data_IF_262219245814
#
_entry.id   IF_262219245814
#
_cell.length_a   1.000
_cell.length_b   1.000
_cell.length_c   1.000
_cell.angle_alpha   90.00
_cell.angle_beta   90.00
_cell.angle_gamma   90.00
#
_symmetry.space_group_name_H-M   'P 1'
#
loop_
_entity.id
_entity.type
_entity.pdbx_description
1 polymer ?
#
# COMPACT_ATOMS: atom_id res chain seq x y z
N UNK A 1 11.46 17.21 -7.43
CA UNK A 1 10.38 16.71 -7.41
C UNK A 1 10.26 15.64 -7.87
N UNK A 2 9.53 14.85 -7.75
CA UNK A 2 9.35 13.50 -7.84
C UNK A 2 9.60 12.32 -6.80
N UNK A 3 9.34 11.46 -7.36
CA UNK A 3 9.79 9.97 -6.30
C UNK A 3 10.95 9.82 -5.54
N UNK A 4 11.63 10.70 -6.13
CA UNK A 4 13.23 10.46 -5.53
C UNK A 4 13.64 11.76 -4.29
N UNK A 5 12.10 12.34 -4.41
CA UNK A 5 12.09 13.39 -3.24
C UNK A 5 11.44 13.36 -1.97
N UNK A 6 10.54 12.03 -2.21
CA UNK A 6 9.52 11.48 -1.63
C UNK A 6 10.28 11.67 0.40
N UNK A 7 10.93 10.28 0.59
CA UNK A 7 11.78 10.74 1.84
C UNK A 7 12.22 12.03 2.25
N UNK A 8 12.98 12.80 1.13
CA UNK A 8 13.64 14.26 1.58
C UNK A 8 12.42 15.22 1.92
N UNK A 9 11.03 15.05 1.33
CA UNK A 9 9.45 15.75 1.92
C UNK A 9 9.31 15.43 3.21
N UNK A 10 9.25 13.96 3.04
CA UNK A 10 8.89 13.87 4.74
C UNK A 10 9.60 14.04 5.82
N UNK A 11 11.49 13.73 5.59
CA UNK A 11 11.95 14.22 6.77
C UNK A 11 12.26 15.42 7.20
N UNK A 12 12.25 16.16 5.85
CA UNK A 12 12.08 17.79 6.54
C UNK A 12 10.91 18.40 6.89
N UNK A 13 10.01 17.90 6.12
CA UNK A 13 8.22 18.58 6.70
C UNK A 13 8.12 17.82 7.99
N UNK A 14 8.58 16.78 8.78
CA UNK A 14 8.57 16.59 9.60
C UNK A 14 9.64 17.25 10.82
N UNK A 15 11.31 17.69 10.26
CA UNK A 15 11.80 18.43 11.15
C UNK A 15 11.34 19.84 10.84
N UNK A 16 11.14 20.52 9.71
CA UNK A 16 10.39 21.88 9.54
C UNK A 16 9.53 22.61 10.58
N UNK A 17 8.43 21.51 10.36
CA UNK A 17 6.85 21.36 11.05
C UNK A 17 7.16 21.54 12.66
N UNK A 18 8.15 20.35 13.40
CA UNK A 18 8.71 20.49 14.79
C UNK A 18 9.23 21.74 14.89
N UNK A 19 10.59 22.35 14.63
CA UNK A 19 11.20 23.96 14.54
C UNK A 19 10.38 24.69 14.66
N UNK A 20 9.64 25.09 13.45
CA UNK A 20 8.44 25.88 13.24
C UNK A 20 7.58 26.04 14.30
N UNK A 21 7.03 25.09 14.84
CA UNK A 21 6.48 24.86 16.54
C UNK A 21 6.82 25.23 17.49
N UNK A 22 7.99 24.72 17.56
CA UNK A 22 8.72 25.21 18.93
C UNK A 22 9.47 26.92 19.06
N UNK A 23 9.40 27.03 17.90
CA UNK A 23 9.85 28.86 17.43
C UNK A 23 8.60 29.42 17.37
N UNK A 24 7.48 29.50 17.10
CA UNK A 24 6.23 30.00 16.85
C UNK A 24 5.44 29.79 18.57
N UNK A 25 5.46 28.67 19.21
CA UNK A 25 5.51 29.10 20.47
C UNK A 25 6.59 29.86 21.47
N UNK A 26 7.68 30.37 20.75
CA UNK A 26 8.76 31.19 21.69
C UNK A 26 7.76 32.68 21.82
N UNK A 27 7.87 33.15 22.43
CA UNK A 27 7.30 34.61 22.71
C UNK A 27 8.68 35.35 21.91
N UNK A 28 9.87 34.90 22.80
CA UNK A 28 11.03 35.97 22.20
C UNK A 28 11.66 35.78 21.09
N UNK A 29 10.72 35.12 20.32
CA UNK A 29 11.19 34.89 18.54
C UNK A 29 9.65 35.38 17.81
N UNK A 30 8.26 35.60 18.38
CA UNK A 30 7.30 36.33 17.48
C UNK A 30 7.26 37.94 18.01
N UNK A 31 6.52 38.51 16.53
CA UNK A 31 6.12 39.93 16.66
C UNK A 31 4.87 39.63 17.63
N UNK A 32 4.41 40.83 18.60
CA UNK A 32 3.37 40.87 19.23
C UNK A 32 3.37 42.15 18.55
N UNK A 33 1.66 42.03 17.39
CA UNK A 33 1.16 43.32 17.29
C UNK A 33 -0.12 43.95 18.45
N UNK A 34 -0.17 45.62 18.17
CA UNK A 34 -0.75 46.22 19.47
C UNK A 34 -2.34 45.71 18.99
N UNK A 35 -3.76 45.93 19.88
CA UNK A 35 -4.91 45.08 19.66
C UNK A 35 -5.81 46.07 18.50
N UNK A 36 -5.15 46.75 17.94
CA UNK A 36 -6.19 47.94 17.19
C UNK A 36 -5.72 46.77 15.60
N UNK A 37 -4.61 46.42 15.76
CA UNK A 37 -4.32 45.56 14.44
C UNK A 37 -5.27 44.20 14.38
N UNK A 38 -6.02 44.34 12.56
CA UNK A 38 -7.01 43.03 12.14
C UNK A 38 -5.85 41.57 13.04
N UNK A 39 -7.15 40.58 13.09
CA UNK A 39 -6.73 39.06 13.63
C UNK A 39 -5.60 38.65 12.60
N UNK A 40 -5.95 38.71 11.39
CA UNK A 40 -5.49 38.43 9.98
C UNK A 40 -3.72 38.39 10.42
N UNK A 41 -3.52 39.77 10.24
CA UNK A 41 -2.16 40.81 9.77
C UNK A 41 -1.49 40.49 11.30
N UNK A 42 -2.17 40.67 12.71
CA UNK A 42 -1.43 40.29 13.63
C UNK A 42 -0.68 37.98 13.60
N UNK A 43 -1.54 37.96 12.97
CA UNK A 43 -1.43 35.75 13.12
C UNK A 43 0.16 35.93 11.92
N UNK A 44 -0.11 37.26 11.06
CA UNK A 44 1.14 36.60 9.64
C UNK A 44 2.57 37.17 10.90
N UNK A 45 2.17 38.41 11.13
CA UNK A 45 3.86 38.84 11.97
C UNK A 45 4.46 37.88 13.11
N UNK A 46 3.21 37.38 13.74
CA UNK A 46 2.96 36.21 14.74
C UNK A 46 4.46 35.46 14.60
N UNK A 47 4.05 34.93 13.22
CA UNK A 47 5.47 33.44 12.90
C UNK A 47 6.17 34.16 11.95
N UNK A 48 6.32 35.42 11.35
CA UNK A 48 7.45 35.91 10.50
C UNK A 48 8.68 35.62 10.52
N UNK A 49 9.44 35.73 11.66
CA UNK A 49 11.06 35.31 12.37
C UNK A 49 10.65 33.94 12.22
N UNK A 50 9.56 33.45 12.66
CA UNK A 50 9.81 31.71 13.09
C UNK A 50 10.28 31.19 11.69
N UNK A 51 9.52 31.64 10.97
CA UNK A 51 9.44 31.19 9.21
C UNK A 51 10.81 31.34 8.42
N UNK A 52 11.57 32.85 8.75
CA UNK A 52 12.44 32.82 8.49
C UNK A 52 13.84 32.32 9.04
N UNK A 53 13.88 32.07 10.25
CA UNK A 53 14.50 31.09 10.86
C UNK A 53 14.76 29.82 10.14
N UNK A 54 13.84 29.34 10.18
CA UNK A 54 13.67 27.86 9.57
C UNK A 54 14.08 27.95 8.11
N UNK A 55 13.89 28.86 7.49
CA UNK A 55 14.25 28.96 6.28
C UNK A 55 15.69 29.26 6.10
N UNK A 56 15.98 30.50 6.87
CA UNK A 56 17.92 30.29 6.94
C UNK A 56 18.47 28.89 7.51
N UNK A 57 17.80 28.24 8.56
CA UNK A 57 18.79 27.25 8.94
C UNK A 57 18.77 26.27 7.87
N UNK A 58 17.49 25.63 6.96
CA UNK A 58 17.41 24.83 6.11
C UNK A 58 18.35 25.23 4.62
N UNK A 59 18.43 26.64 4.14
CA UNK A 59 19.03 27.06 3.60
C UNK A 59 20.54 26.72 3.54
N UNK A 60 20.90 27.28 5.11
CA UNK A 60 22.53 27.10 5.20
C UNK A 60 22.95 25.41 5.46
N UNK A 61 21.91 24.75 5.74
CA UNK A 61 22.14 23.12 6.09
C UNK A 61 22.52 22.42 4.25
N UNK A 62 21.46 22.89 3.35
CA UNK A 62 21.62 22.46 2.03
C UNK A 62 22.84 23.50 1.65
N UNK A 63 23.17 24.40 1.85
CA UNK A 63 24.61 24.94 1.45
C UNK A 63 25.98 24.10 2.10
N UNK A 64 25.89 23.88 3.31
CA UNK A 64 26.99 23.40 3.96
C UNK A 64 26.78 21.71 3.58
N UNK A 65 26.29 21.43 3.36
CA UNK A 65 25.88 19.86 2.73
C UNK A 65 26.30 19.72 1.04
N UNK A 66 25.95 21.08 0.21
CA UNK A 66 27.04 20.98 -0.91
C UNK A 66 28.28 21.08 -1.04
N UNK A 67 28.93 21.15 0.25
CA UNK A 67 30.58 21.05 0.42
C UNK A 67 30.98 19.99 -0.12
N UNK A 68 29.74 18.91 0.77
CA UNK A 68 30.59 17.26 0.34
C UNK A 68 29.65 16.47 -0.93
N UNK A 69 28.25 16.70 -0.45
CA UNK A 69 27.50 16.10 -1.96
C UNK A 69 26.82 17.26 -2.80
N UNK A 70 27.63 17.60 -3.93
CA UNK A 70 27.40 18.21 -4.96
C UNK A 70 25.59 18.77 -5.22
N UNK A 71 24.42 17.93 -5.09
CA UNK A 71 23.32 17.91 -4.78
C UNK A 71 22.72 18.25 -3.64
N UNK A 72 23.38 18.53 -2.85
CA UNK A 72 23.47 18.83 -0.96
C UNK A 72 22.12 17.81 -0.68
N UNK A 73 21.28 18.49 0.35
CA UNK A 73 20.47 17.36 1.28
C UNK A 73 19.40 16.40 0.60
N UNK A 74 18.94 16.59 -0.88
CA UNK A 74 18.65 15.66 -1.77
C UNK A 74 18.95 14.49 -2.01
N UNK A 75 20.47 14.88 -2.58
CA UNK A 75 21.35 13.47 -3.20
C UNK A 75 21.88 13.09 -1.74
N UNK A 76 22.54 13.47 -0.93
CA UNK A 76 22.87 12.71 0.67
C UNK A 76 21.50 11.67 1.49
N UNK A 77 20.34 12.21 1.48
CA UNK A 77 19.03 11.65 1.80
C UNK A 77 19.03 10.05 0.66
N UNK A 78 19.20 10.63 -0.52
CA UNK A 78 18.68 9.94 -1.50
C UNK A 78 19.62 8.42 -2.15
N UNK A 79 20.90 9.03 -1.55
CA UNK A 79 21.87 8.18 -1.66
C UNK A 79 22.29 7.42 -0.34
N UNK A 80 21.62 7.70 0.90
CA UNK A 80 22.47 7.11 2.69
C UNK A 80 20.89 6.66 2.32
N UNK A 81 19.58 7.00 2.27
CA UNK A 81 18.25 6.34 2.89
C UNK A 81 17.82 5.63 1.61
N UNK A 82 17.26 6.73 0.56
CA UNK A 82 16.21 5.99 -0.47
C UNK A 82 17.03 4.79 -1.12
N UNK A 83 18.07 4.86 -1.63
CA UNK A 83 19.31 4.04 -2.94
C UNK A 83 18.70 2.62 -1.98
N UNK A 84 19.25 2.23 -0.73
CA UNK A 84 19.59 1.22 0.20
C UNK A 84 18.10 0.58 0.47
N UNK A 85 17.26 1.16 0.34
CA UNK A 85 15.73 1.10 0.83
C UNK A 85 14.55 0.31 -0.32
N UNK A 86 15.12 1.19 -1.47
CA UNK A 86 14.58 0.80 -2.78
C UNK A 86 15.17 -0.47 -3.06
N UNK A 87 16.79 -1.18 -2.81
CA UNK A 87 17.18 -2.09 -3.53
C UNK A 87 16.57 -3.17 -2.70
N UNK A 88 16.36 -3.05 -1.01
CA UNK A 88 15.64 -4.00 -0.56
C UNK A 88 14.12 -3.91 -0.83
N UNK A 89 13.05 -2.78 -1.10
CA UNK A 89 12.42 -2.91 -2.12
C UNK A 89 11.70 -4.01 -2.91
N UNK A 90 13.11 -3.99 -3.83
CA UNK A 90 12.76 -4.37 -5.19
C UNK A 90 13.46 -6.13 -4.84
N UNK A 91 12.65 -6.58 -4.04
CA UNK A 91 12.77 -8.37 -3.90
C UNK A 91 11.52 -8.78 -3.08
N UNK A 92 10.95 -10.03 -3.68
CA UNK A 92 9.74 -10.42 -3.01
C UNK A 92 9.74 -10.44 -1.46
N UNK A 93 11.05 -10.54 -1.03
CA UNK A 93 10.36 -11.05 0.56
C UNK A 93 9.71 -9.53 1.21
N UNK A 94 10.50 -8.68 0.80
CA UNK A 94 9.65 -7.23 0.81
C UNK A 94 7.99 -6.93 0.68
N UNK A 95 8.16 -7.42 -0.92
CA UNK A 95 6.28 -7.48 -0.99
C UNK A 95 5.98 -7.85 0.31
N UNK A 96 6.16 -9.74 0.42
CA UNK A 96 5.50 -10.50 1.17
C UNK A 96 4.93 -9.88 2.43
N UNK A 97 6.25 -9.76 3.16
CA UNK A 97 6.38 -9.40 4.68
C UNK A 97 5.67 -7.76 4.67
N UNK A 98 5.63 -7.01 4.14
CA UNK A 98 4.69 -5.93 4.00
C UNK A 98 3.13 -6.44 3.89
N UNK A 99 2.73 -7.28 2.94
CA UNK A 99 1.81 -7.98 2.71
C UNK A 99 0.96 -8.45 3.81
N UNK A 100 2.03 -9.63 4.08
CA UNK A 100 1.43 -10.37 5.67
C UNK A 100 1.42 -8.90 6.85
N UNK A 101 2.15 -8.46 6.79
CA UNK A 101 2.00 -7.18 8.18
C UNK A 101 0.41 -6.54 7.70
N UNK A 102 0.19 -5.97 7.04
CA UNK A 102 -1.23 -4.82 6.54
C UNK A 102 -2.18 -6.09 6.43
N UNK A 103 -2.37 -7.39 5.90
CA UNK A 103 -3.24 -8.25 6.71
C UNK A 103 -3.35 -9.03 7.75
N UNK A 104 -2.47 -8.99 8.73
CA UNK A 104 -2.62 -8.99 10.15
C UNK A 104 -2.97 -7.93 10.62
N UNK A 105 -2.55 -6.80 10.47
CA UNK A 105 -3.19 -5.56 10.79
C UNK A 105 -4.77 -5.84 11.29
N UNK A 106 -5.14 -6.10 9.82
CA UNK A 106 -6.45 -5.96 9.73
C UNK A 106 -7.11 -7.35 10.59
N UNK A 107 -6.59 -8.37 10.83
CA UNK A 107 -6.92 -9.32 11.52
C UNK A 107 -7.50 -8.90 12.65
N UNK A 108 -6.60 -7.95 13.75
CA UNK A 108 -6.70 -6.69 14.71
C UNK A 108 -7.47 -5.48 14.41
N UNK A 109 -7.92 -5.75 13.63
CA UNK A 109 -9.54 -4.32 13.20
C UNK A 109 -8.89 -2.84 12.79
N UNK A 110 -7.01 -2.91 13.01
CA UNK A 110 -6.61 -1.81 11.83
C UNK A 110 -6.69 -2.11 10.31
N UNK A 111 -6.95 -0.66 9.57
CA UNK A 111 -7.11 -0.88 8.31
C UNK A 111 -5.43 -1.14 7.63
N UNK A 112 -5.30 -2.51 7.63
CA UNK A 112 -3.94 -2.73 6.88
C UNK A 112 -3.36 -1.15 5.91
N UNK A 113 -4.00 -1.77 4.45
CA UNK A 113 -3.24 -1.36 3.80
C UNK A 113 -3.13 0.21 3.88
N UNK A 114 -3.90 0.90 4.57
CA UNK A 114 -4.18 2.63 5.24
C UNK A 114 -2.88 2.68 5.67
N UNK A 115 -2.27 2.08 6.43
CA UNK A 115 -1.33 2.21 7.69
C UNK A 115 -0.20 1.83 6.92
N UNK A 116 -0.26 0.53 6.57
CA UNK A 116 1.05 0.45 5.48
C UNK A 116 1.50 1.56 4.27
N UNK A 117 0.12 2.31 3.93
CA UNK A 117 0.85 3.19 2.68
C UNK A 117 1.60 3.99 2.66
N UNK A 118 2.30 5.05 3.43
CA UNK A 118 3.51 5.50 3.42
C UNK A 118 4.41 4.75 3.24
N UNK A 119 4.57 3.73 3.99
CA UNK A 119 5.92 2.43 3.90
C UNK A 119 5.77 2.53 2.52
N UNK A 120 4.90 1.79 2.35
CA UNK A 120 4.83 1.09 0.58
C UNK A 120 5.22 2.50 -0.83
N UNK A 121 4.39 3.61 -0.18
CA UNK A 121 4.81 4.86 -1.00
C UNK A 121 6.47 5.08 -1.26
N UNK A 122 6.71 5.20 0.20
CA UNK A 122 7.86 5.30 0.31
C UNK A 122 9.13 4.36 -0.37
N UNK A 123 9.09 3.29 0.10
CA UNK A 123 9.57 2.29 -0.70
C UNK A 123 9.59 1.94 -2.03
N UNK A 124 8.63 1.97 -3.14
CA UNK A 124 7.94 1.31 -4.13
C UNK A 124 7.84 2.66 -5.28
N UNK A 125 7.72 4.06 -5.16
CA UNK A 125 7.33 4.75 -6.00
C UNK A 125 8.41 5.34 -6.80
N UNK A 126 9.56 4.73 -6.52
CA UNK A 126 10.51 5.12 -7.49
C UNK A 126 10.57 4.02 -8.45
N UNK A 127 10.62 2.62 -8.45
CA UNK A 127 10.90 1.47 -8.66
C UNK A 127 9.42 1.86 -9.84
N UNK A 128 7.93 2.10 -9.21
CA UNK A 128 7.37 1.84 -10.08
C UNK A 128 7.11 3.28 -11.23
N UNK A 129 7.52 4.69 -10.96
CA UNK A 129 7.83 5.31 -11.52
C UNK A 129 8.93 5.23 -12.95
N UNK A 130 10.29 4.08 -12.48
CA UNK A 130 10.92 4.01 -13.75
C UNK A 130 10.26 3.11 -14.61
N UNK A 131 9.24 1.90 -13.98
CA UNK A 131 8.82 1.12 -14.97
C UNK A 131 7.99 1.88 -15.88
N UNK A 132 7.22 2.77 -15.04
CA UNK A 132 6.04 3.19 -15.71
C UNK A 132 6.56 4.55 -17.29
N UNK A 133 7.93 4.96 -16.41
CA UNK A 133 8.49 5.59 -17.43
C UNK A 133 9.30 4.59 -18.91
N UNK A 134 9.45 3.59 -18.51
CA UNK A 134 10.33 2.71 -19.04
C UNK A 134 9.21 2.19 -20.33
N UNK A 135 7.95 1.81 -19.93
CA UNK A 135 6.54 1.17 -20.78
C UNK A 135 6.66 2.50 -21.53
N UNK A 136 6.90 4.08 -21.34
CA UNK A 136 6.16 5.05 -21.65
C UNK A 136 7.16 5.52 -23.25
N UNK A 137 8.67 4.99 -22.66
CA UNK A 137 9.62 5.19 -23.32
C UNK A 137 9.41 3.83 -24.90
N UNK A 138 9.25 2.63 -24.42
CA UNK A 138 9.45 1.57 -25.21
C UNK A 138 8.08 0.58 -26.20
N UNK A 139 6.98 1.81 -25.15
CA UNK A 139 5.79 1.34 -25.72
C UNK A 139 5.11 -0.53 -25.46
N UNK A 140 5.77 -0.96 -24.42
CA UNK A 140 5.84 -2.19 -23.82
C UNK A 140 6.17 -2.15 -22.06
N UNK A 141 5.73 -2.82 -21.30
CA UNK A 141 6.46 -3.03 -20.23
C UNK A 141 7.33 -4.26 -19.73
N UNK A 142 7.14 -5.05 -21.15
CA UNK A 142 8.19 -6.20 -20.99
C UNK A 142 9.99 -5.26 -20.95
N UNK A 143 10.53 -6.11 -20.15
CA UNK A 143 12.08 -5.45 -19.49
C UNK A 143 11.85 -4.29 -18.73
N UNK A 144 10.86 -4.27 -18.22
CA UNK A 144 11.14 -2.84 -17.35
C UNK A 144 12.28 -2.96 -15.73
N UNK A 145 12.64 -2.49 -15.38
CA UNK A 145 14.36 -2.04 -14.79
C UNK A 145 13.73 -3.14 -13.24
N UNK A 146 12.46 -3.10 -12.86
CA UNK A 146 11.83 -3.33 -11.82
C UNK A 146 10.73 -3.99 -11.40
N UNK A 147 10.88 -5.18 -12.00
CA UNK A 147 9.74 -6.18 -12.42
C UNK A 147 9.11 -6.86 -11.05
N UNK A 148 10.11 -6.85 -9.59
CA UNK A 148 9.68 -7.06 -8.65
C UNK A 148 9.01 -5.65 -7.78
N UNK A 149 8.25 -5.36 -7.63
CA UNK A 149 7.66 -4.20 -6.93
C UNK A 149 6.14 -4.74 -5.90
N UNK A 150 5.48 -3.90 -5.36
CA UNK A 150 4.58 -4.06 -4.52
C UNK A 150 3.08 -4.14 -5.75
N UNK A 151 3.21 -2.99 -6.69
CA UNK A 151 1.79 -2.66 -7.62
C UNK A 151 2.11 -4.25 -8.64
N UNK A 152 3.55 -4.94 -9.14
CA UNK A 152 3.74 -5.84 -9.82
C UNK A 152 3.07 -7.31 -9.45
N UNK A 153 3.27 -7.50 -8.01
CA UNK A 153 3.43 -8.53 -7.02
C UNK A 153 1.73 -8.39 -6.28
N UNK A 154 1.73 -7.64 -5.62
CA UNK A 154 0.63 -7.93 -4.52
C UNK A 154 -0.55 -7.05 -5.10
N UNK A 155 -0.30 -5.83 -5.94
CA UNK A 155 -2.07 -5.30 -6.55
C UNK A 155 -2.61 -6.32 -7.07
N UNK A 156 -1.27 -6.75 -8.22
CA UNK A 156 -1.96 -7.55 -9.65
C UNK A 156 -2.64 -8.64 -8.91
N UNK A 157 -2.01 -9.43 -7.85
CA UNK A 157 -2.41 -10.95 -7.63
C UNK A 157 -2.66 -11.05 -6.54
N UNK A 158 -2.71 -10.61 -5.18
CA UNK A 158 -2.92 -10.68 -3.80
C UNK A 158 -3.55 -9.81 -3.62
N UNK A 159 -4.60 -8.90 -4.17
CA UNK A 159 -5.72 -8.18 -3.66
C UNK A 159 -7.16 -8.43 -4.27
N UNK A 160 -7.03 -9.26 -5.04
CA UNK A 160 -8.20 -9.24 -5.58
C UNK A 160 -9.20 -9.80 -4.31
N UNK A 161 -10.23 -8.82 -4.57
CA UNK A 161 -11.50 -8.79 -3.38
C UNK A 161 -10.78 -7.97 -2.68
N UNK A 162 -10.26 -7.19 -2.68
CA UNK A 162 -9.28 -6.29 -1.22
C UNK A 162 -8.65 -7.14 -0.50
N UNK A 163 -7.92 -7.02 0.69
CA UNK A 163 -7.36 -7.85 1.33
C UNK A 163 -7.43 -9.06 1.66
N UNK A 164 -6.61 -10.00 1.83
CA UNK A 164 -6.86 -11.52 2.35
C UNK A 164 -7.39 -12.03 0.50
N UNK A 165 -7.32 -11.43 -0.33
CA UNK A 165 -8.37 -12.04 -1.29
C UNK A 165 -9.71 -12.36 -1.54
N UNK A 166 -10.04 -11.59 -0.35
CA UNK A 166 -11.78 -11.97 0.11
C UNK A 166 -13.03 -12.29 -1.14
N UNK A 167 -12.70 -11.90 -2.69
CA UNK A 167 -13.06 -12.47 -3.70
C UNK A 167 -13.30 -14.09 -3.55
N UNK A 168 -12.27 -14.34 -3.20
CA UNK A 168 -11.71 -15.73 -2.88
C UNK A 168 -12.42 -16.41 -1.55
N UNK A 169 -12.47 -15.64 -1.04
CA UNK A 169 -13.62 -15.91 0.35
C UNK A 169 -14.96 -16.23 0.13
N UNK A 170 -15.61 -15.10 -1.13
CA UNK A 170 -16.52 -14.88 -1.25
C UNK A 170 -17.22 -16.13 -1.94
N UNK A 171 -16.31 -16.60 -2.92
CA UNK A 171 -16.68 -17.89 -3.90
C UNK A 171 -16.49 -19.45 -3.01
N UNK A 172 -15.73 -19.19 -2.39
CA UNK A 172 -16.00 -20.58 -1.21
C UNK A 172 -17.05 -20.46 -0.53
N UNK A 173 -17.48 -19.43 0.16
CA UNK A 173 -18.92 -19.68 0.83
C UNK A 173 -20.23 -19.78 -0.18
N UNK A 174 -19.83 -19.08 -1.27
CA UNK A 174 -21.11 -19.66 -2.80
C UNK A 174 -20.92 -21.18 -2.63
N UNK A 175 -20.00 -21.99 -3.11
CA UNK A 175 -19.87 -22.78 -3.20
C UNK A 175 -20.16 -24.19 -1.88
N UNK A 176 -19.23 -23.96 -0.99
CA UNK A 176 -19.44 -24.84 0.15
C UNK A 176 -20.30 -24.25 1.53
N UNK A 177 -20.84 -23.31 1.99
CA UNK A 177 -22.13 -22.89 2.62
C UNK A 177 -23.31 -22.80 2.49
N UNK A 178 -23.59 -23.62 3.76
CA UNK A 178 -24.99 -23.96 3.50
C UNK A 178 -25.77 -22.75 4.61
N UNK A 179 -25.31 -22.41 5.51
CA UNK A 179 -25.82 -21.34 6.24
C UNK A 179 -26.02 -19.86 5.71
N UNK A 180 -27.48 -19.60 6.27
CA UNK A 180 -28.29 -18.55 5.30
C UNK A 180 -27.06 -17.37 5.62
N UNK A 181 -27.05 -16.96 6.82
CA UNK A 181 -25.96 -15.66 7.34
C UNK A 181 -24.46 -15.69 6.38
N UNK A 182 -24.05 -16.28 6.36
CA UNK A 182 -23.02 -16.96 5.40
C UNK A 182 -23.11 -16.60 3.83
N UNK A 183 -24.38 -16.88 3.44
CA UNK A 183 -24.71 -16.74 2.38
C UNK A 183 -25.09 -15.25 1.77
N UNK A 184 -26.03 -14.94 2.78
CA UNK A 184 -26.77 -13.68 2.99
C UNK A 184 -25.70 -12.54 3.16
N UNK A 185 -24.79 -12.74 3.84
CA UNK A 185 -23.47 -11.53 4.15
C UNK A 185 -22.74 -11.41 2.34
N UNK A 186 -22.47 -12.60 2.23
CA UNK A 186 -21.68 -13.15 0.92
C UNK A 186 -22.25 -12.78 -0.34
N UNK A 187 -23.49 -12.62 -0.50
CA UNK A 187 -24.56 -11.63 -1.44
C UNK A 187 -24.19 -10.35 -1.13
N UNK A 188 -24.50 -9.47 0.04
CA UNK A 188 -24.21 -8.20 0.19
C UNK A 188 -22.86 -7.53 -0.31
N UNK A 189 -22.05 -8.34 -0.11
CA UNK A 189 -20.20 -8.33 0.16
C UNK A 189 -20.07 -8.48 -1.19
N UNK A 190 -20.22 -9.20 -2.25
CA UNK A 190 -19.85 -9.59 -3.75
C UNK A 190 -20.37 -8.47 -4.28
N UNK A 191 -20.93 -7.78 -4.53
CA UNK A 191 -20.48 -6.26 -5.69
C UNK A 191 -19.38 -5.29 -5.40
N UNK A 192 -19.25 -4.96 -3.97
CA UNK A 192 -17.96 -4.07 -3.41
C UNK A 192 -16.93 -5.45 -3.47
N UNK A 193 -16.76 -6.43 -3.36
CA UNK A 193 -15.75 -7.12 -3.72
C UNK A 193 -15.10 -7.43 -4.92
N UNK A 194 -16.38 -7.55 -5.87
CA UNK A 194 -15.59 -7.48 -7.21
C UNK A 194 -14.39 -6.14 -7.54
N UNK A 195 -14.84 -4.99 -6.93
CA UNK A 195 -14.23 -3.38 -6.67
C UNK A 195 -12.97 -3.71 -5.90
N UNK A 196 -12.63 -4.71 -5.38
CA UNK A 196 -11.45 -4.72 -4.25
C UNK A 196 -12.12 -4.18 -2.82
N UNK A 197 -13.74 -4.00 -2.83
CA UNK A 197 -13.85 -3.42 -1.39
C UNK A 197 -14.33 -4.33 -0.39
N UNK A 198 -14.08 -4.84 0.63
CA UNK A 198 -14.22 -5.97 1.52
C UNK A 198 -14.50 -5.82 2.85
N UNK A 199 -14.84 -4.49 3.76
CA UNK A 199 -15.26 -4.21 4.41
C UNK A 199 -16.54 -4.60 5.10
N UNK A 200 -17.63 -5.01 4.48
CA UNK A 200 -18.79 -5.91 4.56
C UNK A 200 -18.35 -6.95 4.78
N UNK A 201 -17.79 -8.05 4.40
CA UNK A 201 -17.00 -9.13 4.85
C UNK A 201 -16.14 -9.10 5.68
N UNK A 202 -14.91 -8.47 6.00
CA UNK A 202 -14.41 -8.14 7.25
C UNK A 202 -14.68 -7.78 8.19
N UNK A 203 -16.05 -7.57 8.26
CA UNK A 203 -17.11 -7.02 9.03
C UNK A 203 -17.83 -8.09 9.97
N UNK A 204 -18.16 -8.05 8.50
CA UNK A 204 -20.01 -9.09 8.77
C UNK A 204 -19.34 -10.41 9.02
N UNK A 205 -18.23 -10.82 8.60
CA UNK A 205 -18.00 -12.45 9.25
C UNK A 205 -17.04 -12.05 10.53
N UNK A 206 -16.79 -13.14 11.91
CA UNK A 206 -15.88 -12.37 12.63
C UNK A 206 -14.44 -12.83 11.50
N UNK A 207 -13.82 -12.50 10.97
CA UNK A 207 -12.79 -12.61 10.14
C UNK A 207 -11.54 -11.94 11.25
N UNK A 208 -11.99 -10.75 11.68
CA UNK A 208 -11.37 -9.69 12.56
C UNK A 208 -11.27 -10.44 13.91
N UNK A 209 -9.72 -10.80 14.43
CA UNK A 209 -9.81 -11.58 15.69
C UNK A 209 -10.23 -12.77 15.51
N UNK A 210 -10.52 -13.83 14.54
CA UNK A 210 -10.90 -15.38 14.31
C UNK A 210 -9.97 -15.76 14.24
N UNK A 211 -8.65 -16.94 14.92
CA UNK A 211 -8.10 -17.08 14.67
C UNK A 211 -7.88 -18.35 13.11
N UNK A 212 -8.65 -19.34 12.99
CA UNK A 212 -9.01 -19.99 11.82
C UNK A 212 -9.31 -19.30 10.88
N UNK A 213 -9.77 -17.95 10.89
CA UNK A 213 -9.44 -17.68 9.81
C UNK A 213 -8.98 -16.39 9.02
N UNK A 214 -7.97 -16.05 10.14
CA UNK A 214 -6.31 -15.61 10.10
C UNK A 214 -5.70 -16.10 9.43
N UNK A 215 -5.69 -17.31 9.39
CA UNK A 215 -4.76 -18.52 9.02
C UNK A 215 -4.82 -18.55 7.52
N UNK A 216 -5.95 -18.70 6.79
CA UNK A 216 -6.05 -18.05 5.46
C UNK A 216 -5.86 -16.71 4.90
N UNK A 217 -6.75 -16.10 5.67
CA UNK A 217 -6.36 -14.58 5.32
C UNK A 217 -5.24 -13.83 4.96
N UNK A 218 -4.29 -14.48 5.88
CA UNK A 218 -2.77 -14.42 5.75
C UNK A 218 -2.18 -15.10 4.97
N UNK A 219 -2.70 -16.20 4.32
CA UNK A 219 -1.45 -17.71 3.51
C UNK A 219 -1.99 -17.05 2.20
N UNK A 220 -2.99 -16.66 1.93
CA UNK A 220 -3.67 -16.77 0.28
C UNK A 220 -3.12 -15.74 -0.07
N UNK A 221 -3.00 -14.57 0.07
CA UNK A 221 -2.00 -13.63 -0.33
C UNK A 221 -0.72 -13.51 -0.63
N UNK A 222 -0.20 -14.34 0.62
CA UNK A 222 1.67 -15.11 0.53
C UNK A 222 1.65 -16.00 -0.98
N UNK A 223 0.90 -17.16 -0.85
CA UNK A 223 0.70 -17.75 -2.04
C UNK A 223 0.35 -17.45 -3.51
N UNK A 224 -0.61 -16.27 -3.40
CA UNK A 224 -0.83 -15.76 -4.92
C UNK A 224 0.51 -14.74 -4.91
N UNK A 225 1.28 -14.41 -3.72
CA UNK A 225 2.67 -13.38 -4.18
C UNK A 225 3.41 -14.45 -4.96
N UNK A 226 3.57 -15.48 -4.31
CA UNK A 226 4.61 -16.52 -5.07
C UNK A 226 4.58 -16.60 -6.42
N UNK A 227 2.66 -17.28 -6.52
CA UNK A 227 2.54 -17.27 -7.94
C UNK A 227 2.62 -16.40 -8.77
N UNK A 228 2.44 -15.03 -9.01
CA UNK A 228 2.31 -13.82 -9.62
C UNK A 228 4.27 -13.32 -9.61
N UNK A 229 5.07 -13.60 -8.64
CA UNK A 229 6.27 -13.78 -8.53
C UNK A 229 6.70 -14.75 -10.12
N UNK A 230 6.83 -16.20 -9.66
CA UNK A 230 7.33 -16.81 -10.45
C UNK A 230 7.04 -16.49 -12.20
N UNK A 231 5.70 -15.79 -12.06
CA UNK A 231 4.79 -16.07 -13.58
C UNK A 231 6.08 -14.42 -14.13
N UNK A 232 6.34 -13.41 -13.67
CA UNK A 232 6.62 -12.48 -13.91
C UNK A 232 8.35 -12.48 -13.85
N UNK A 233 9.35 -13.76 -13.02
CA UNK A 233 10.35 -13.64 -12.74
C UNK A 233 10.61 -14.42 -13.81
N UNK A 234 10.02 -15.73 -14.21
CA UNK A 234 10.18 -16.37 -15.70
C UNK A 234 10.12 -16.18 -17.11
N UNK A 235 9.46 -14.61 -16.87
CA UNK A 235 9.49 -13.89 -18.31
C UNK A 235 7.70 -14.38 -18.85
N UNK A 236 7.54 -15.22 -18.27
CA UNK A 236 5.99 -15.67 -18.76
C UNK A 236 5.01 -14.51 -19.13
N UNK A 237 4.86 -13.54 -17.86
CA UNK A 237 4.10 -12.33 -18.45
C UNK A 237 5.15 -11.26 -17.80
N UNK A 238 4.83 -10.40 -18.77
CA UNK A 238 5.63 -8.68 -18.50
C UNK A 238 5.43 -8.36 -17.04
N UNK A 239 6.04 -7.20 -16.19
CA UNK A 239 5.53 -6.83 -15.10
C UNK A 239 4.59 -5.55 -15.51
N UNK A 240 4.12 -5.92 -14.08
CA UNK A 240 2.84 -4.13 -14.11
C UNK A 240 4.07 -2.67 -14.34
N UNK A 241 3.57 -1.88 -14.88
CA UNK A 241 4.67 -0.24 -15.05
C UNK A 241 2.91 0.72 -15.35
N UNK A 242 2.11 0.20 -15.36
CA UNK A 242 0.70 1.19 -15.86
C UNK A 242 0.09 1.34 -14.06
N UNK A 243 0.01 2.34 -13.61
CA UNK A 243 -0.93 2.48 -12.21
C UNK A 243 -2.41 2.49 -12.53
N UNK A 244 -2.93 1.39 -11.99
CA UNK A 244 -3.91 0.75 -12.46
C UNK A 244 -5.14 0.98 -11.27
N UNK A 245 -6.10 1.57 -10.80
CA UNK A 245 -6.49 2.20 -9.57
C UNK A 245 -7.06 0.75 -8.75
N UNK A 246 -7.09 1.13 -7.60
CA UNK A 246 -7.40 -0.72 -6.67
C UNK A 246 -8.84 -1.13 -7.08
N UNK A 247 -9.36 0.08 -6.89
CA UNK A 247 -10.89 -0.58 -7.04
C UNK A 247 -11.35 -1.26 -8.61
N UNK A 248 -10.18 -1.39 -9.59
CA UNK A 248 -10.53 -2.28 -10.87
C UNK A 248 -10.82 -3.60 -10.37
N UNK A 249 -12.30 -4.02 -11.26
CA UNK A 249 -12.27 -5.33 -10.99
C UNK A 249 -11.13 -6.16 -10.54
N UNK A 250 -10.73 -7.19 -10.11
CA UNK A 250 -9.82 -7.91 -9.19
C UNK A 250 -8.82 -8.17 -10.51
N UNK A 251 -9.35 -9.19 -10.98
CA UNK A 251 -8.31 -10.09 -11.76
C UNK A 251 -8.25 -9.03 -13.91
N UNK A 252 -8.37 -8.07 -13.47
CA UNK A 252 -8.41 -7.25 -14.67
C UNK A 252 -6.98 -6.10 -14.35
N UNK A 253 -6.42 -6.03 -12.78
CA UNK A 253 -5.44 -5.19 -12.29
C UNK A 253 -4.44 -5.54 -12.89
N UNK A 254 -4.14 -7.11 -13.36
CA UNK A 254 -2.55 -7.83 -14.33
C UNK A 254 -2.74 -7.61 -15.56
N UNK A 255 -4.11 -7.33 -16.00
CA UNK A 255 -4.27 -7.52 -17.17
C UNK A 255 -3.85 -5.88 -18.09
N UNK A 256 -4.56 -4.85 -17.25
CA UNK A 256 -4.24 -3.56 -17.45
C UNK A 256 -2.90 -2.62 -16.98
N UNK A 257 -2.47 -3.35 -16.00
CA UNK A 257 -0.90 -3.00 -15.48
C UNK A 257 -0.04 -3.25 -16.61
N UNK A 258 -0.10 -4.46 -17.39
CA UNK A 258 1.09 -4.79 -17.79
C UNK A 258 0.71 -4.74 -19.57
N UNK A 259 -0.43 -3.69 -19.93
CA UNK A 259 -0.48 -2.94 -21.05
C UNK A 259 -1.42 -3.71 -21.97
N UNK A 260 -2.40 -4.69 -21.39
CA UNK A 260 -2.99 -5.35 -21.79
C UNK A 260 -2.72 -7.27 -22.19
N UNK A 261 -1.74 -7.38 -21.57
CA UNK A 261 -1.12 -8.92 -21.74
C UNK A 261 -2.51 -10.03 -21.19
N UNK A 262 -2.98 -10.13 -22.11
CA UNK A 262 -3.92 -11.66 -22.02
C UNK A 262 -3.36 -12.92 -21.00
N UNK A 263 -2.17 -13.07 -20.82
CA UNK A 263 -2.08 -14.04 -19.74
C UNK A 263 -2.09 -13.41 -18.71
N UNK A 264 -1.39 -12.28 -18.70
CA UNK A 264 -1.54 -11.79 -16.98
C UNK A 264 -2.79 -11.85 -16.61
N UNK A 265 -3.88 -11.65 -17.35
CA UNK A 265 -5.04 -11.73 -16.96
C UNK A 265 -5.46 -13.46 -16.60
N UNK A 266 -5.45 -14.36 -17.34
CA UNK A 266 -5.17 -15.80 -16.81
C UNK A 266 -4.75 -15.57 -15.54
N UNK A 267 -3.75 -14.95 -15.27
CA UNK A 267 -2.71 -15.69 -13.77
C UNK A 267 -3.78 -15.09 -12.84
N UNK A 268 -4.21 -13.69 -12.98
CA UNK A 268 -4.95 -13.46 -11.82
C UNK A 268 -6.21 -14.18 -11.69
N UNK A 269 -6.59 -14.22 -12.79
CA UNK A 269 -8.01 -15.64 -12.59
C UNK A 269 -7.65 -16.40 -11.66
N UNK A 270 -6.10 -17.25 -11.98
CA UNK A 270 -5.67 -18.66 -11.51
C UNK A 270 -5.58 -18.46 -10.00
N UNK A 271 -4.69 -16.59 -9.68
CA UNK A 271 -4.75 -16.58 -8.54
C UNK A 271 -6.34 -16.68 -7.41
N UNK A 272 -7.17 -16.11 -8.09
CA UNK A 272 -8.53 -16.35 -7.93
C UNK A 272 -8.78 -17.36 -7.04
N UNK A 273 -8.21 -18.41 -8.09
CA UNK A 273 -9.17 -19.78 -8.24
C UNK A 273 -8.44 -20.47 -6.95
N UNK A 274 -7.07 -20.00 -7.17
CA UNK A 274 -5.77 -20.86 -5.59
C UNK A 274 -6.65 -19.87 -4.69
N UNK A 275 -6.89 -18.95 -4.06
CA UNK A 275 -7.29 -18.27 -3.29
C UNK A 275 -9.15 -19.25 -3.02
N UNK A 276 -9.72 -19.41 -3.51
CA UNK A 276 -10.82 -19.92 -3.47
C UNK A 276 -10.70 -21.24 -2.83
N UNK A 277 -9.51 -22.43 -3.40
CA UNK A 277 -8.92 -23.10 -3.30
C UNK A 277 -8.73 -23.27 -1.38
N UNK A 278 -7.83 -22.16 -1.26
CA UNK A 278 -7.00 -22.51 -0.23
C UNK A 278 -8.18 -21.55 0.92
N UNK A 279 -9.55 -21.34 0.74
CA UNK A 279 -10.42 -20.77 1.49
C UNK A 279 -11.66 -21.82 1.76
N UNK A 280 -11.98 -22.62 1.18
CA UNK A 280 -12.94 -23.56 0.97
C UNK A 280 -12.64 -24.58 2.14
N UNK A 281 -11.49 -25.23 3.00
CA UNK A 281 -11.85 -26.22 3.94
C UNK A 281 -11.88 -25.50 5.27
N UNK A 282 -11.64 -24.37 5.09
CA UNK A 282 -11.72 -23.47 6.33
C UNK A 282 -12.99 -22.88 6.06
N UNK A 283 -13.54 -22.23 5.08
CA UNK A 283 -15.21 -22.53 5.23
C UNK A 283 -15.96 -23.16 5.54
N UNK A 284 -15.37 -24.20 5.13
CA UNK A 284 -15.97 -26.20 5.77
C UNK A 284 -15.95 -26.42 7.19
N UNK A 285 -14.60 -25.64 7.36
CA UNK A 285 -14.79 -26.18 9.04
C UNK A 285 -15.44 -25.02 10.20
N UNK A 286 -15.56 -23.57 9.58
CA UNK A 286 -16.22 -22.72 10.48
C UNK A 286 -17.94 -22.93 10.21
N UNK A 287 -18.60 -23.76 9.15
CA UNK A 287 -19.76 -24.47 9.18
C UNK A 287 -19.82 -25.47 10.05
N UNK A 288 -19.07 -26.02 10.66
CA UNK A 288 -18.98 -27.47 11.28
C UNK A 288 -18.99 -26.95 13.07
N UNK A 289 -18.72 -26.18 13.40
CA UNK A 289 -17.66 -25.74 14.52
C UNK A 289 -19.32 -25.05 15.67
N UNK A 290 -20.07 -23.64 14.61
CA UNK A 290 -21.36 -23.50 15.15
C UNK A 290 -22.42 -24.31 15.00
N UNK A 291 -22.60 -25.37 14.69
CA UNK A 291 -23.60 -26.72 14.57
C UNK A 291 -23.49 -27.41 16.06
N UNK A 292 -22.40 -27.07 16.67
CA UNK A 292 -22.22 -28.30 18.17
C UNK A 292 -22.87 -26.69 19.38
N UNK A 293 -23.00 -25.93 18.96
CA UNK A 293 -23.24 -24.86 20.23
C UNK A 293 -24.67 -24.66 20.29
N UNK A 294 -25.33 -24.96 19.44
CA UNK A 294 -26.68 -24.88 18.69
C UNK A 294 -28.15 -25.77 19.41
N UNK A 295 -26.59 -27.05 18.93
CA UNK A 295 -27.34 -28.44 19.40
C UNK A 295 -27.21 -28.78 20.48
N UNK A 296 -26.54 -28.23 21.73
CA UNK A 296 -26.45 -28.46 22.91
C UNK A 296 -27.05 -28.03 24.09
#
# INVERSE_FOLDING_TARGET
LGAQGLFVAVIVALITSEIFCRLARNPKITITMPAAVPPAVARSFKVLLPIFFVMVFFSALNYCLTLISPAGLNDLIYTLIQTPLKHMGTNIFAVIILGAVGNFLWVLGIHGPNTTSAIRETVFSEANLENLSWAAQHGTTWGAPYPITWTSINDAFANCGGSGMTLGLLLAIFIASKRAEYRDLAKMSFIPGIFNINEPIMFGLPIVLNPIMMVPFIMVPIVNCAIGYFFVSMEIIPPVAYAVPWTTPGPLIAFLGTGGNWLALLVGFLCLGVATMIYLPFVIAANKVNNMATNG
#
